data_IF_650580874405
#
_entry.id   IF_650580874405
#
_cell.length_a   1.000
_cell.length_b   1.000
_cell.length_c   1.000
_cell.angle_alpha   90.00
_cell.angle_beta   90.00
_cell.angle_gamma   90.00
#
_symmetry.space_group_name_H-M   'P 1'
#
loop_
_entity.id
_entity.type
_entity.pdbx_description
1 polymer ?
#
# COMPACT_ATOMS: atom_id res chain seq x y z
N UNK A 1 10.05 -6.29 -14.13
CA UNK A 1 9.48 -5.05 -14.13
C UNK A 1 8.31 -5.24 -12.75
N UNK A 2 7.83 -4.34 -11.86
CA UNK A 2 7.73 -4.70 -10.93
C UNK A 2 5.90 -4.84 -11.23
N UNK A 3 5.38 -6.14 -10.31
CA UNK A 3 3.74 -6.93 -11.16
C UNK A 3 2.86 -6.08 -9.94
N UNK A 4 2.58 -5.20 -9.84
CA UNK A 4 2.05 -4.38 -8.84
C UNK A 4 1.34 -3.19 -9.27
N UNK A 5 -0.37 -3.18 -9.51
CA UNK A 5 -1.43 -2.55 -9.70
C UNK A 5 -1.74 -1.34 -8.65
N UNK A 6 -2.64 -0.30 -8.65
CA UNK A 6 -3.41 -0.02 -7.79
C UNK A 6 -4.59 1.02 -8.76
N UNK A 7 -5.79 0.92 -7.99
CA UNK A 7 -6.47 1.76 -8.05
C UNK A 7 -6.94 2.90 -6.74
N UNK A 8 -6.47 4.04 -6.69
CA UNK A 8 -6.77 4.76 -5.59
C UNK A 8 -7.83 5.62 -5.59
N UNK A 9 -8.34 6.31 -5.03
CA UNK A 9 -9.61 7.25 -4.55
C UNK A 9 -10.04 8.15 -3.58
N UNK A 10 -9.71 8.83 -3.57
CA UNK A 10 -9.87 10.35 -2.60
C UNK A 10 -10.44 11.17 -2.91
N UNK A 11 -11.34 11.32 -1.82
CA UNK A 11 -13.07 12.57 -2.20
C UNK A 11 -12.75 13.14 -0.53
N UNK A 12 -12.40 14.39 -1.15
CA UNK A 12 -12.46 15.22 0.56
C UNK A 12 -13.88 16.07 0.07
N UNK A 13 -14.16 16.77 -1.27
CA UNK A 13 -15.42 17.41 -1.46
C UNK A 13 -16.56 16.24 -2.23
N UNK A 14 -18.11 16.91 -1.63
CA UNK A 14 -18.80 16.56 -2.34
C UNK A 14 -19.41 17.31 -3.27
N UNK A 15 -19.84 16.84 -4.57
CA UNK A 15 -21.43 18.10 -5.29
C UNK A 15 -22.40 17.96 -4.22
N UNK A 16 -22.93 17.28 -3.49
CA UNK A 16 -23.68 17.53 -2.54
C UNK A 16 -23.82 18.72 -1.57
N UNK A 17 -24.49 19.64 -1.07
CA UNK A 17 -24.23 20.59 -0.42
C UNK A 17 -24.00 20.46 0.53
N UNK A 18 -24.77 19.38 1.06
CA UNK A 18 -25.35 18.69 2.38
C UNK A 18 -24.42 17.87 3.49
N UNK A 19 -23.61 17.22 2.44
CA UNK A 19 -22.35 16.96 2.82
C UNK A 19 -21.35 17.63 3.46
N UNK A 20 -20.69 17.13 4.18
CA UNK A 20 -19.45 18.50 4.83
C UNK A 20 -18.29 17.90 3.94
N UNK A 21 -17.46 18.84 3.87
CA UNK A 21 -15.88 18.02 2.98
C UNK A 21 -14.88 17.93 4.23
N UNK A 22 -14.58 16.72 3.44
CA UNK A 22 -13.42 16.54 4.52
C UNK A 22 -11.72 17.35 3.90
N UNK A 23 -10.98 17.23 4.58
CA UNK A 23 -9.60 18.20 4.08
C UNK A 23 -8.12 17.57 4.36
N UNK A 24 -8.35 16.47 4.01
CA UNK A 24 -6.85 15.24 4.11
C UNK A 24 -7.19 13.62 3.23
N UNK A 25 -8.20 13.41 2.58
CA UNK A 25 -8.72 12.24 1.62
C UNK A 25 -7.92 12.26 0.38
N UNK A 26 -7.52 13.36 -0.53
CA UNK A 26 -6.96 13.79 -1.71
C UNK A 26 -6.12 13.57 -0.93
N UNK A 27 -5.06 14.34 -0.03
CA UNK A 27 -3.55 14.59 0.69
C UNK A 27 -2.58 13.24 0.70
N UNK A 28 -3.69 11.95 1.45
CA UNK A 28 -3.62 10.75 1.34
C UNK A 28 -3.72 10.04 0.30
N UNK A 29 -4.41 9.98 -0.62
CA UNK A 29 -4.26 9.39 -1.88
C UNK A 29 -3.41 9.44 -2.61
N UNK A 30 -2.74 11.10 -2.74
CA UNK A 30 -1.55 11.45 -3.16
C UNK A 30 -0.44 11.13 -2.58
N UNK A 31 -0.26 10.92 -1.33
CA UNK A 31 0.90 9.84 -0.41
C UNK A 31 0.96 8.66 -0.55
N UNK A 32 -0.24 8.13 -0.72
CA UNK A 32 -0.29 6.46 -1.48
C UNK A 32 0.16 6.57 -2.83
N UNK A 33 -0.31 7.35 -3.49
CA UNK A 33 0.07 6.99 -5.09
C UNK A 33 2.29 7.44 -4.92
N UNK A 34 2.35 8.27 -4.01
CA UNK A 34 3.49 8.42 -4.22
C UNK A 34 4.47 7.03 -3.61
N UNK A 35 3.98 6.20 -2.06
CA UNK A 35 4.82 5.35 -1.83
C UNK A 35 4.66 4.42 -2.96
N UNK A 36 3.69 4.17 -3.61
CA UNK A 36 3.66 2.80 -4.26
C UNK A 36 4.66 3.33 -5.63
N UNK A 37 4.63 4.58 -6.39
CA UNK A 37 5.57 5.36 -7.67
C UNK A 37 6.88 5.46 -6.80
N UNK A 38 7.59 5.77 -5.95
CA UNK A 38 8.55 6.28 -5.41
C UNK A 38 8.92 5.43 -4.40
N UNK A 39 8.87 4.26 -3.44
CA UNK A 39 9.10 3.69 -2.62
C UNK A 39 9.30 2.22 -3.03
N UNK A 40 8.30 1.89 -3.69
CA UNK A 40 8.36 0.60 -4.61
C UNK A 40 8.42 0.65 -5.49
N UNK A 41 8.83 2.06 -6.21
CA UNK A 41 9.04 1.89 -8.13
C UNK A 41 8.00 1.49 -9.01
N UNK A 42 6.66 1.09 -8.31
CA UNK A 42 5.48 0.74 -9.19
C UNK A 42 5.61 1.89 -10.47
N UNK A 43 5.52 1.43 -11.96
CA UNK A 43 5.43 2.26 -13.15
C UNK A 43 4.15 2.80 -13.06
N UNK A 44 4.55 4.01 -13.53
CA UNK A 44 2.94 5.14 -13.43
C UNK A 44 2.03 4.85 -14.07
N UNK A 45 1.79 4.03 -15.44
CA UNK A 45 0.52 3.50 -15.51
C UNK A 45 0.18 2.15 -15.30
N UNK A 46 0.71 1.66 -14.32
CA UNK A 46 0.18 0.68 -13.22
C UNK A 46 -1.11 1.01 -12.30
N UNK A 47 -0.79 2.87 -11.87
CA UNK A 47 -1.93 3.30 -10.84
C UNK A 47 -2.40 4.32 -11.47
N UNK A 48 -3.85 4.02 -10.97
CA UNK A 48 -5.04 5.02 -11.53
C UNK A 48 -5.18 5.49 -10.47
N UNK A 49 -5.36 6.80 -10.71
CA UNK A 49 -5.87 7.45 -9.03
C UNK A 49 -7.01 8.11 -9.27
N UNK A 50 -8.29 8.50 -8.95
CA UNK A 50 -9.65 9.45 -8.91
C UNK A 50 -9.37 10.02 -7.66
N UNK A 51 -9.66 11.59 -7.84
CA UNK A 51 -9.80 12.51 -6.60
C UNK A 51 -11.20 13.52 -6.97
N UNK A 52 -11.47 13.55 -6.35
CA UNK A 52 -12.85 14.61 -6.07
C UNK A 52 -13.98 14.20 -7.00
N UNK A 53 -14.28 15.17 -7.88
CA UNK A 53 -15.53 15.23 -8.90
C UNK A 53 -14.53 14.12 -9.52
N UNK A 54 -13.68 13.24 -9.93
CA UNK A 54 -13.45 12.44 -11.36
C UNK A 54 -13.65 11.01 -10.48
N UNK A 55 -13.45 10.95 -8.84
CA UNK A 55 -13.94 9.71 -8.08
C UNK A 55 -16.04 9.30 -8.00
N UNK A 56 -16.38 9.90 -8.96
CA UNK A 56 -18.07 9.29 -9.35
C UNK A 56 -18.36 8.23 -8.75
N UNK A 57 -19.67 7.30 -8.74
CA UNK A 57 -19.77 6.29 -8.93
C UNK A 57 -19.20 5.68 -10.37
N UNK A 58 -20.09 5.75 -11.31
CA UNK A 58 -19.62 5.49 -12.44
C UNK A 58 -18.34 5.28 -13.20
N UNK A 59 -17.26 6.58 -12.60
CA UNK A 59 -15.81 6.53 -13.22
C UNK A 59 -14.95 5.83 -12.01
N UNK A 60 -15.53 5.35 -10.91
CA UNK A 60 -14.81 4.01 -9.86
C UNK A 60 -14.81 2.99 -10.45
N UNK A 61 -16.24 3.02 -10.81
CA UNK A 61 -16.21 1.24 -11.52
C UNK A 61 -15.77 1.12 -12.99
N UNK A 62 -16.17 2.10 -13.79
CA UNK A 62 -15.45 1.82 -14.95
C UNK A 62 -13.93 1.88 -14.61
N UNK A 63 -13.25 2.71 -13.99
CA UNK A 63 -11.72 2.29 -13.76
C UNK A 63 -11.59 1.39 -13.00
N UNK A 64 -11.75 0.76 -12.07
CA UNK A 64 -12.05 -0.62 -11.86
C UNK A 64 -12.33 -1.71 -12.60
N UNK A 65 -12.96 -2.10 -13.34
CA UNK A 65 -13.32 -3.04 -14.87
C UNK A 65 -12.47 -2.53 -15.79
N UNK A 66 -11.86 -1.51 -16.07
CA UNK A 66 -10.71 -1.43 -17.29
C UNK A 66 -9.56 -1.24 -16.58
N UNK A 67 -9.11 -1.01 -15.72
CA UNK A 67 -7.77 -0.70 -15.27
C UNK A 67 -7.43 -1.97 -14.46
N UNK A 68 -7.92 -2.64 -13.33
CA UNK A 68 -7.70 -3.76 -13.11
C UNK A 68 -8.12 -5.08 -13.83
N UNK A 69 -8.74 -4.95 -13.94
CA UNK A 69 -9.62 -6.50 -14.47
C UNK A 69 -9.74 -6.65 -16.24
N UNK A 70 -9.68 -5.66 -16.75
CA UNK A 70 -9.72 -6.13 -18.20
C UNK A 70 -8.12 -5.42 -18.97
N UNK A 71 -7.64 -5.09 -18.08
CA UNK A 71 -6.11 -4.53 -18.18
C UNK A 71 -5.21 -5.90 -18.79
N UNK A 72 -5.00 -5.70 -20.11
CA UNK A 72 -3.78 -6.70 -20.61
C UNK A 72 -2.52 -6.86 -20.53
N UNK A 73 -2.33 -5.60 -19.47
CA UNK A 73 -0.52 -5.89 -19.08
C UNK A 73 -0.66 -6.33 -17.65
N UNK A 74 -1.80 -6.63 -17.18
CA UNK A 74 -2.02 -7.20 -15.81
C UNK A 74 -2.23 -8.68 -15.94
N UNK A 75 -1.06 -9.63 -15.24
CA UNK A 75 -1.41 -11.48 -14.97
C UNK A 75 -1.68 -11.28 -13.59
N UNK A 76 -2.36 -12.92 -14.29
CA UNK A 76 -2.62 -13.71 -12.22
C UNK A 76 -1.92 -14.12 -11.63
N UNK A 77 -2.12 -13.71 -10.69
CA UNK A 77 -0.92 -13.08 -9.57
C UNK A 77 -0.11 -11.87 -9.42
N UNK A 78 -0.22 -10.86 -10.20
CA UNK A 78 -0.14 -9.73 -10.03
C UNK A 78 -0.59 -9.18 -8.37
N UNK A 79 -0.03 -8.42 -8.05
CA UNK A 79 -0.55 -7.64 -6.80
C UNK A 79 -1.26 -6.83 -6.96
N UNK A 80 -2.75 -6.40 -6.91
CA UNK A 80 -3.74 -5.72 -6.77
C UNK A 80 -3.99 -4.90 -5.35
N UNK A 81 -3.74 -3.68 -5.28
CA UNK A 81 -4.38 -2.34 -4.12
C UNK A 81 -5.26 -1.98 -4.78
N UNK A 82 -6.39 -1.66 -4.42
CA UNK A 82 -7.67 -0.95 -4.49
C UNK A 82 -7.76 0.50 -2.63
N UNK A 83 -7.24 1.48 -2.62
CA UNK A 83 -7.44 1.81 -1.49
C UNK A 83 -8.67 3.41 -1.84
N UNK A 84 -9.31 3.61 -0.59
CA UNK A 84 -10.20 4.50 -0.73
C UNK A 84 -9.91 5.32 0.87
N UNK A 85 -9.91 6.67 0.63
CA UNK A 85 -10.22 7.73 1.52
C UNK A 85 -11.51 8.50 1.10
N UNK A 86 -12.65 8.69 1.77
CA UNK A 86 -13.55 9.22 1.85
C UNK A 86 -14.58 8.76 3.14
N UNK A 87 -15.85 9.61 3.05
CA UNK A 87 -16.80 9.62 3.87
C UNK A 87 -17.58 7.88 3.52
N UNK A 88 -17.66 7.26 4.53
CA UNK A 88 -18.92 6.29 4.50
C UNK A 88 -19.96 6.50 5.26
N UNK A 89 -21.05 5.89 4.87
CA UNK A 89 -22.33 5.89 4.88
C UNK A 89 -23.19 4.40 5.28
N UNK A 90 -24.02 4.63 6.05
CA UNK A 90 -24.90 3.68 5.80
C UNK A 90 -26.29 3.80 5.68
N UNK A 91 -26.62 3.04 4.08
CA UNK A 91 -27.93 4.04 3.54
C UNK A 91 -28.86 2.80 3.88
N UNK A 92 -30.14 3.52 4.44
CA UNK A 92 -31.44 1.96 5.28
C UNK A 92 -32.43 2.23 3.88
N UNK A 93 -32.66 0.72 3.59
CA UNK A 93 -33.66 0.57 2.73
C UNK A 93 -34.87 0.36 4.02
N UNK A 94 -36.16 0.40 2.74
CA UNK A 94 -37.93 -0.12 2.90
C UNK A 94 -37.80 -0.78 3.81
N UNK A 95 -37.07 -2.35 3.58
CA UNK A 95 -37.21 -3.59 4.12
C UNK A 95 -36.07 -4.03 4.44
N UNK A 96 -34.95 -4.49 5.71
CA UNK A 96 -33.78 -4.74 5.82
C UNK A 96 -32.98 -3.91 6.97
N UNK A 97 -31.80 -4.68 7.01
CA UNK A 97 -31.06 -3.86 7.60
C UNK A 97 -29.86 -2.83 6.77
N UNK A 98 -29.71 -2.03 7.42
CA UNK A 98 -28.71 -0.93 6.52
C UNK A 98 -27.65 -1.47 6.06
N UNK A 99 -27.40 -1.01 4.78
CA UNK A 99 -26.10 -1.32 4.16
C UNK A 99 -24.81 -0.49 4.17
N UNK A 100 -23.67 -0.96 3.98
CA UNK A 100 -22.30 0.22 4.06
C UNK A 100 -22.12 0.70 2.81
N UNK A 101 -21.55 1.90 2.41
CA UNK A 101 -21.64 2.37 1.62
C UNK A 101 -19.96 3.29 1.85
N UNK A 102 -18.93 3.50 0.58
CA UNK A 102 -18.68 4.05 0.71
C UNK A 102 -18.87 5.48 -0.37
N UNK A 103 -18.51 6.83 0.06
CA UNK A 103 -19.45 7.94 -0.49
C UNK A 103 -18.90 8.26 -1.19
N UNK A 104 -19.61 8.57 -2.55
CA UNK A 104 -19.14 8.81 -3.73
C UNK A 104 -18.90 10.49 -3.64
N UNK A 105 -18.18 10.97 -4.98
CA UNK A 105 -18.44 12.43 -5.14
C UNK A 105 -19.92 12.78 -4.89
N UNK A 106 -20.61 11.93 -6.24
CA UNK A 106 -22.11 12.58 -6.34
C UNK A 106 -22.83 11.48 -5.71
N UNK A 107 -22.29 11.26 -4.56
CA UNK A 107 -23.62 10.88 -3.71
C UNK A 107 -24.46 11.55 -2.92
N UNK A 108 -25.97 10.67 -2.84
CA UNK A 108 -27.00 11.96 -2.93
C UNK A 108 -27.26 12.44 -3.63
N UNK A 109 -26.97 12.88 -5.13
CA UNK A 109 -26.98 13.26 -6.31
C UNK A 109 -28.04 12.75 -6.92
N UNK A 110 -29.49 12.75 -6.58
CA UNK A 110 -30.24 12.23 -7.90
C UNK A 110 -30.77 10.74 -6.77
N UNK A 111 -30.53 9.70 -7.62
CA UNK A 111 -30.59 8.74 -7.03
C UNK A 111 -29.41 7.84 -6.88
N UNK A 112 -28.15 8.13 -7.11
CA UNK A 112 -26.91 7.63 -6.59
C UNK A 112 -26.50 7.31 -5.44
N UNK A 113 -26.47 6.79 -5.11
CA UNK A 113 -26.29 5.67 -3.39
C UNK A 113 -24.90 5.46 -2.87
N UNK A 114 -24.04 5.97 -4.13
CA UNK A 114 -22.49 5.80 -4.07
C UNK A 114 -22.33 4.37 -4.21
N UNK A 115 -20.96 3.93 -3.37
CA UNK A 115 -20.50 2.00 -3.48
C UNK A 115 -20.86 1.64 -2.75
N UNK A 116 -21.83 0.30 -2.69
CA UNK A 116 -22.35 -0.17 -1.32
C UNK A 116 -21.27 -1.63 -1.55
N UNK A 117 -21.57 -1.93 -0.02
CA UNK A 117 -20.57 -2.87 0.23
C UNK A 117 -20.43 -4.39 -0.19
N UNK A 118 -21.57 -4.54 -1.19
CA UNK A 118 -22.01 -5.53 -2.05
C UNK A 118 -21.12 -5.48 -3.15
N UNK A 119 -21.74 -4.75 -3.87
CA UNK A 119 -21.20 -4.15 -5.30
C UNK A 119 -19.28 -3.94 -5.04
N UNK A 120 -18.43 -3.45 -4.19
CA UNK A 120 -17.54 -3.64 -4.17
C UNK A 120 -17.07 -5.01 -3.87
N UNK A 121 -17.86 -6.16 -3.19
CA UNK A 121 -17.55 -7.12 -3.21
C UNK A 121 -17.59 -7.98 -4.33
N UNK A 122 -18.66 -8.00 -5.29
CA UNK A 122 -18.92 -8.12 -6.47
C UNK A 122 -17.57 -7.97 -7.37
N UNK A 123 -17.09 -6.92 -7.77
CA UNK A 123 -16.11 -6.53 -8.46
C UNK A 123 -14.85 -7.00 -7.89
N UNK A 124 -14.77 -6.85 -6.37
CA UNK A 124 -13.25 -8.09 -6.25
C UNK A 124 -13.47 -9.45 -6.76
N UNK A 125 -14.43 -9.81 -6.65
CA UNK A 125 -14.54 -11.78 -7.03
C UNK A 125 -14.62 -11.41 -8.25
N UNK A 126 -15.23 -10.92 -9.11
CA UNK A 126 -14.62 -10.83 -10.46
C UNK A 126 -13.08 -10.20 -10.87
N UNK A 127 -12.16 -9.68 -9.70
CA UNK A 127 -11.25 -9.15 -10.35
C UNK A 127 -10.36 -10.57 -9.35
N UNK A 128 -10.72 -11.57 -8.32
CA UNK A 128 -10.12 -12.03 -8.15
C UNK A 128 -10.29 -13.76 -9.51
N UNK A 129 -11.53 -13.89 -9.98
CA UNK A 129 -12.11 -14.88 -10.62
C UNK A 129 -10.55 -14.41 -11.80
N UNK A 130 -10.40 -13.33 -12.28
CA UNK A 130 -10.12 -12.73 -13.62
C UNK A 130 -8.34 -12.76 -13.93
N UNK A 131 -7.55 -12.48 -11.92
CA UNK A 131 -6.15 -11.94 -11.89
C UNK A 131 -5.64 -12.26 -11.03
N UNK A 132 -6.62 -13.51 -9.75
CA UNK A 132 -6.34 -14.04 -8.17
C UNK A 132 -6.01 -13.49 -7.31
N UNK A 133 -5.89 -13.78 -6.27
CA UNK A 133 -6.04 -13.49 -4.72
C UNK A 133 -5.37 -12.51 -4.28
N UNK A 134 -4.05 -12.24 -4.54
CA UNK A 134 -3.03 -11.52 -4.54
C UNK A 134 -4.10 -9.99 -4.41
N UNK A 135 -5.38 -9.35 -3.89
CA UNK A 135 -5.77 -8.29 -3.84
C UNK A 135 -5.97 -7.99 -2.51
N UNK A 136 -5.29 -6.31 -2.19
CA UNK A 136 -4.99 -5.92 -0.84
C UNK A 136 -6.10 -4.64 -0.73
N UNK A 137 -6.97 -4.57 -0.35
CA UNK A 137 -7.67 -3.14 0.26
C UNK A 137 -7.78 -2.81 0.83
N UNK A 138 -7.33 -1.37 1.24
CA UNK A 138 -7.46 0.01 2.04
C UNK A 138 -8.32 0.79 2.23
N UNK A 139 -9.22 1.00 3.39
CA UNK A 139 -10.04 1.80 3.79
C UNK A 139 -10.17 2.34 5.28
N UNK A 140 -9.74 3.51 4.66
CA UNK A 140 -9.55 4.92 5.24
C UNK A 140 -11.21 5.52 5.67
N UNK A 141 -12.09 4.81 5.91
CA UNK A 141 -13.44 5.60 5.77
C UNK A 141 -13.81 4.57 6.78
N UNK A 142 -15.20 5.05 7.57
CA UNK A 142 -15.94 4.94 8.33
C UNK A 142 -17.87 4.53 8.24
N UNK A 143 -18.35 3.49 8.70
CA UNK A 143 -19.92 3.42 8.12
C UNK A 143 -21.08 4.17 9.44
N UNK A 144 -20.73 3.62 10.24
CA UNK A 144 -21.65 3.66 11.58
C UNK A 144 -21.20 3.69 13.09
N UNK A 145 -20.53 5.26 13.47
CA UNK A 145 -20.22 5.76 14.12
C UNK A 145 -21.41 5.92 15.18
N UNK A 146 -21.16 5.36 16.51
CA UNK A 146 -22.18 5.99 17.42
C UNK A 146 -22.04 6.99 17.93
N UNK A 147 -23.10 7.52 17.89
CA UNK A 147 -23.69 9.02 18.27
C UNK A 147 -23.19 9.77 19.01
N UNK A 148 -22.60 10.39 20.24
CA UNK A 148 -22.78 10.51 21.23
C UNK A 148 -22.40 12.20 21.03
N UNK A 149 -23.12 12.81 22.34
CA UNK A 149 -23.01 14.42 22.25
C UNK A 149 -21.38 15.34 21.74
N UNK A 150 -20.17 14.28 22.21
CA UNK A 150 -18.88 14.65 21.67
C UNK A 150 -18.58 14.38 20.24
N UNK A 151 -19.14 13.42 19.58
CA UNK A 151 -19.17 12.25 18.40
C UNK A 151 -19.67 13.61 17.49
N UNK A 152 -20.46 14.82 17.73
CA UNK A 152 -21.15 15.25 17.20
C UNK A 152 -20.12 16.80 17.21
N UNK A 153 -19.85 16.70 18.23
CA UNK A 153 -19.01 18.10 18.05
C UNK A 153 -17.62 17.65 16.50
N UNK A 154 -17.04 16.83 16.94
CA UNK A 154 -16.13 16.36 16.08
C UNK A 154 -16.58 15.82 14.84
N UNK A 155 -17.80 15.63 14.61
CA UNK A 155 -18.47 15.33 12.86
C UNK A 155 -17.40 15.43 11.41
N UNK A 156 -17.33 17.08 11.98
CA UNK A 156 -16.15 17.35 10.53
C UNK A 156 -14.36 16.37 10.24
N UNK A 157 -14.44 16.18 11.50
CA UNK A 157 -13.03 15.42 11.21
C UNK A 157 -13.05 13.68 10.98
N UNK A 158 -14.65 13.70 11.34
CA UNK A 158 -14.64 12.22 10.85
C UNK A 158 -14.80 11.70 9.79
N UNK A 159 -14.82 10.54 9.42
CA UNK A 159 -14.62 10.20 7.48
C UNK A 159 -16.44 9.15 7.85
N UNK A 160 -17.39 10.06 8.12
CA UNK A 160 -18.67 9.45 8.11
C UNK A 160 -19.70 10.72 7.58
N UNK A 161 -20.54 10.19 6.71
CA UNK A 161 -21.93 10.97 6.66
C UNK A 161 -23.03 10.41 6.99
N UNK A 162 -24.19 11.23 7.46
CA UNK A 162 -25.49 11.09 7.43
C UNK A 162 -26.32 10.34 5.94
N UNK A 163 -26.98 9.58 5.65
CA UNK A 163 -27.76 9.29 4.67
C UNK A 163 -29.28 9.40 4.35
N UNK A 164 -29.59 10.19 5.67
CA UNK A 164 -30.81 10.78 5.84
C UNK A 164 -32.01 11.14 4.80
N UNK A 165 -31.49 11.26 3.57
CA UNK A 165 -32.50 11.81 2.17
C UNK A 165 -31.82 10.96 1.01
N UNK A 166 -31.49 9.74 1.18
CA UNK A 166 -31.49 8.72 0.44
C UNK A 166 -32.17 7.10 1.19
N UNK A 167 -33.41 7.59 1.04
CA UNK A 167 -34.56 6.41 1.03
C UNK A 167 -34.52 5.66 -0.25
N UNK A 168 -33.58 4.76 -0.19
CA UNK A 168 -33.78 3.91 -1.72
C UNK A 168 -35.31 3.41 -1.86
N UNK A 169 -36.32 3.66 -2.66
CA UNK A 169 -37.76 3.04 -2.16
C UNK A 169 -37.32 1.75 -3.43
N UNK A 170 -36.25 1.41 -3.99
CA UNK A 170 -36.09 -0.06 -4.78
C UNK A 170 -35.65 -1.15 -3.50
N UNK A 171 -36.33 -2.24 -3.83
CA UNK A 171 -36.29 -3.23 -2.99
C UNK A 171 -35.05 -3.42 -2.78
N UNK A 172 -34.01 -3.85 -1.80
CA UNK A 172 -32.86 -4.31 -1.93
C UNK A 172 -31.99 -5.14 -2.54
N UNK A 173 -31.01 -4.60 -3.40
CA UNK A 173 -30.88 -5.27 -4.71
C UNK A 173 -30.38 -6.66 -4.45
N UNK A 174 -31.33 -7.13 -5.36
CA UNK A 174 -31.43 -8.99 -4.45
C UNK A 174 -30.25 -9.45 -4.19
N UNK A 175 -30.73 -10.24 -3.12
CA UNK A 175 -29.55 -11.29 -2.52
C UNK A 175 -28.96 -12.26 -3.46
N UNK A 176 -27.57 -12.16 -3.73
CA UNK A 176 -27.54 -13.04 -4.58
C UNK A 176 -27.28 -14.16 -4.25
N UNK A 177 -27.32 -15.52 -4.82
CA UNK A 177 -27.82 -16.73 -4.66
C UNK A 177 -26.81 -17.25 -4.15
N UNK A 178 -25.54 -16.74 -3.92
CA UNK A 178 -24.65 -17.35 -3.57
C UNK A 178 -24.81 -17.64 -1.97
N UNK A 179 -25.22 -17.05 -0.79
CA UNK A 179 -25.28 -17.06 0.70
C UNK A 179 -26.55 -17.00 1.27
N UNK A 180 -26.74 -18.07 1.14
CA UNK A 180 -27.62 -19.29 2.65
C UNK A 180 -27.09 -19.46 3.52
N UNK A 181 -26.12 -18.47 4.23
CA UNK A 181 -25.90 -18.64 5.71
C UNK A 181 -26.22 -17.43 6.62
N UNK A 182 -27.26 -17.62 7.50
CA UNK A 182 -27.91 -16.34 8.22
C UNK A 182 -26.67 -16.71 9.71
N UNK A 183 -25.96 -15.25 9.29
CA UNK A 183 -25.30 -15.09 10.64
C UNK A 183 -25.73 -13.20 10.28
N UNK A 184 -26.92 -12.45 10.89
CA UNK A 184 -26.98 -11.36 10.91
C UNK A 184 -25.23 -10.35 11.96
N UNK A 185 -24.52 -11.23 12.16
CA UNK A 185 -23.16 -10.32 12.47
C UNK A 185 -22.47 -10.38 11.29
N UNK A 186 -22.50 -10.61 10.29
CA UNK A 186 -21.67 -10.70 9.06
C UNK A 186 -22.23 -10.06 8.20
N UNK A 187 -22.73 -8.55 8.34
CA UNK A 187 -23.05 -7.61 7.44
C UNK A 187 -22.23 -6.40 7.25
N UNK A 188 -21.76 -5.69 6.19
CA UNK A 188 -20.78 -4.45 5.55
C UNK A 188 -19.68 -4.93 4.89
N UNK A 189 -18.62 -4.68 4.95
CA UNK A 189 -17.45 -4.31 4.60
C UNK A 189 -16.66 -5.18 5.58
N UNK A 190 -16.97 -5.54 6.59
CA UNK A 190 -16.34 -6.68 7.56
C UNK A 190 -16.32 -8.29 6.84
N UNK A 191 -16.60 -8.11 6.22
CA UNK A 191 -16.78 -10.10 5.60
C UNK A 191 -15.26 -10.45 5.36
N UNK A 192 -15.08 -11.35 5.90
CA UNK A 192 -13.68 -12.55 5.60
C UNK A 192 -14.23 -13.12 4.44
N UNK A 193 -13.40 -12.80 3.54
CA UNK A 193 -14.11 -13.33 2.23
C UNK A 193 -12.13 -13.97 1.82
N UNK A 194 -12.70 -15.22 0.83
CA UNK A 194 -11.22 -15.98 0.52
C UNK A 194 -10.58 -15.22 -1.11
N UNK A 195 -11.66 -14.16 -1.56
CA UNK A 195 -10.62 -13.36 -2.65
C UNK A 195 -10.08 -12.13 -2.37
N UNK A 196 -9.93 -11.59 -1.17
CA UNK A 196 -8.73 -10.37 -0.70
C UNK A 196 -8.55 -10.21 0.66
N UNK A 197 -7.67 -9.36 0.69
CA UNK A 197 -7.11 -9.20 2.05
C UNK A 197 -7.96 -7.27 2.34
N UNK A 198 -8.54 -7.50 3.30
CA UNK A 198 -9.23 -6.09 3.74
C UNK A 198 -8.07 -5.72 5.13
N UNK A 199 -7.41 -4.09 4.55
CA UNK A 199 -6.93 -3.09 5.98
C UNK A 199 -8.31 -2.05 6.06
N UNK A 200 -8.65 -2.17 7.34
CA UNK A 200 -9.32 -1.15 7.75
C UNK A 200 -9.10 -0.04 8.73
N UNK A 201 -9.37 1.37 8.85
CA UNK A 201 -9.54 2.10 9.80
C UNK A 201 -9.82 1.86 10.96
N UNK A 202 -11.20 1.01 10.84
CA UNK A 202 -12.05 1.37 11.98
C UNK A 202 -12.72 -0.06 11.94
N UNK A 203 -13.48 -1.03 12.16
CA UNK A 203 -14.71 -1.61 12.40
C UNK A 203 -15.87 -0.64 12.39
N UNK A 204 -17.09 -1.76 11.93
CA UNK A 204 -18.59 -0.98 12.29
C UNK A 204 -18.58 -0.66 13.44
N UNK A 205 -19.72 0.66 13.93
CA UNK A 205 -19.73 1.60 15.16
C UNK A 205 -18.34 2.17 15.28
N UNK A 206 -17.84 1.97 14.94
CA UNK A 206 -16.35 2.90 15.35
C UNK A 206 -16.19 3.86 14.48
N UNK A 207 -14.78 4.96 14.32
CA UNK A 207 -14.79 6.34 13.87
C UNK A 207 -13.58 5.99 13.09
N UNK A 208 -13.10 6.38 12.03
CA UNK A 208 -12.05 6.92 11.43
C UNK A 208 -12.44 8.37 11.60
N UNK A 209 -10.88 8.98 11.70
CA UNK A 209 -10.73 10.34 11.95
C UNK A 209 -9.66 11.05 10.92
N UNK A 210 -10.02 12.25 10.67
CA UNK A 210 -8.97 13.16 9.86
C UNK A 210 -7.87 13.87 10.67
N UNK A 211 -6.53 14.30 10.91
CA UNK A 211 -6.06 15.15 11.90
C UNK A 211 -4.93 15.80 11.07
N UNK A 212 -4.07 16.58 11.50
CA UNK A 212 -3.39 17.70 10.93
C UNK A 212 -2.37 17.15 9.63
N UNK A 213 -2.31 15.81 10.02
CA UNK A 213 -1.61 14.89 8.84
C UNK A 213 -1.99 14.33 8.08
N UNK A 214 -3.65 14.47 8.03
CA UNK A 214 -4.01 13.51 7.45
C UNK A 214 -4.89 12.31 7.92
N UNK A 215 -5.37 11.15 7.46
CA UNK A 215 -6.47 10.19 8.01
C UNK A 215 -5.27 9.53 8.90
N UNK A 216 -5.86 9.48 10.21
CA UNK A 216 -4.87 8.65 11.47
C UNK A 216 -4.29 7.18 10.83
N UNK A 217 -5.26 6.52 10.00
CA UNK A 217 -5.02 5.45 9.80
C UNK A 217 -3.58 5.83 8.32
N UNK A 218 -4.09 6.33 7.58
CA UNK A 218 -3.09 6.78 6.21
C UNK A 218 -1.87 6.75 6.59
N UNK A 219 -1.82 7.91 7.65
CA UNK A 219 -0.55 8.17 8.48
C UNK A 219 0.28 7.34 9.00
N UNK A 220 -0.15 6.75 10.00
CA UNK A 220 0.45 5.65 10.57
C UNK A 220 0.97 4.41 9.60
N UNK A 221 -0.06 4.01 8.79
CA UNK A 221 0.30 3.46 7.82
C UNK A 221 1.59 3.26 7.46
N UNK A 222 1.20 4.55 6.62
CA UNK A 222 2.51 5.57 5.89
C UNK A 222 3.65 5.38 6.72
N UNK A 223 4.12 5.26 7.89
CA UNK A 223 4.68 5.96 8.51
C UNK A 223 5.45 4.27 8.83
N UNK A 224 4.60 3.39 9.22
CA UNK A 224 4.57 2.20 9.48
C UNK A 224 6.19 1.21 8.08
N UNK A 225 5.30 1.54 7.24
CA UNK A 225 6.33 1.08 5.88
C UNK A 225 7.51 1.60 5.68
N UNK A 226 8.04 3.04 6.46
CA UNK A 226 8.73 3.40 5.97
C UNK A 226 10.15 2.93 7.09
N UNK A 227 9.58 2.54 8.27
CA UNK A 227 10.43 1.87 9.54
C UNK A 227 10.48 0.17 9.40
N UNK A 228 9.37 -0.39 8.58
CA UNK A 228 8.93 -2.06 8.89
C UNK A 228 9.78 -2.59 7.11
N UNK A 229 10.62 -3.56 7.26
CA UNK A 229 11.14 -4.57 6.43
C UNK A 229 10.00 -5.06 5.69
N UNK A 230 9.23 -4.48 4.68
CA UNK A 230 8.34 -4.88 3.79
C UNK A 230 7.97 -6.18 3.28
N UNK A 231 9.09 -6.32 2.86
CA UNK A 231 9.47 -7.94 1.89
C UNK A 231 8.62 -9.43 2.82
N UNK A 232 9.11 -9.39 4.31
CA UNK A 232 8.82 -10.50 5.46
C UNK A 232 7.29 -10.69 6.18
N UNK A 233 6.91 -9.03 5.77
CA UNK A 233 5.62 -8.74 6.51
C UNK A 233 4.14 -9.38 6.58
N UNK A 234 3.56 -9.93 7.32
CA UNK A 234 2.04 -10.14 6.73
C UNK A 234 1.43 -8.75 6.98
N UNK A 235 -0.09 -9.06 6.34
CA UNK A 235 -1.16 -7.83 6.57
C UNK A 235 -1.34 -7.63 7.82
N UNK A 236 -1.26 -9.34 8.65
CA UNK A 236 -2.01 -8.83 10.07
C UNK A 236 -0.60 -8.17 10.70
N UNK A 237 0.57 -8.48 10.47
CA UNK A 237 1.77 -7.67 11.45
C UNK A 237 1.71 -6.40 11.20
N UNK A 238 2.10 -6.23 9.70
CA UNK A 238 1.75 -4.90 9.78
C UNK A 238 0.73 -4.05 10.46
N UNK A 239 -0.57 -4.03 10.53
CA UNK A 239 -1.46 -3.72 11.49
C UNK A 239 -1.36 -3.85 12.62
N UNK A 240 -0.13 -4.52 13.37
CA UNK A 240 0.26 -4.41 14.56
C UNK A 240 1.20 -3.26 14.78
N UNK A 241 1.89 -3.08 13.72
CA UNK A 241 3.04 -1.81 13.95
C UNK A 241 1.63 -0.50 13.96
N UNK A 242 1.22 -0.41 12.60
CA UNK A 242 -0.19 0.33 12.49
C UNK A 242 -0.62 0.81 13.73
N UNK A 243 -1.71 -0.08 14.51
CA UNK A 243 -2.11 0.00 15.89
C UNK A 243 -1.26 0.62 17.02
N UNK A 244 -0.51 0.24 17.40
CA UNK A 244 0.91 0.48 18.33
C UNK A 244 1.36 2.20 17.91
N UNK A 245 1.38 2.85 16.39
CA UNK A 245 1.21 4.02 15.81
C UNK A 245 0.16 5.27 16.03
N UNK A 246 -1.13 4.29 16.17
CA UNK A 246 -2.18 5.05 16.55
C UNK A 246 -2.36 5.20 18.02
N UNK A 247 -2.72 6.00 18.23
CA UNK A 247 -3.20 6.65 19.29
C UNK A 247 -4.54 6.00 19.93
N UNK A 248 -4.81 6.81 20.81
CA UNK A 248 -6.87 5.85 21.97
C UNK A 248 -7.72 6.92 20.58
N UNK A 249 -8.74 6.15 20.63
CA UNK A 249 -10.25 6.69 19.96
C UNK A 249 -10.27 6.36 18.24
N UNK A 250 -9.26 5.11 17.95
CA UNK A 250 -9.51 4.58 16.60
C UNK A 250 -9.01 3.24 16.48
N UNK A 251 -9.09 2.30 15.99
CA UNK A 251 -8.66 0.98 16.18
C UNK A 251 -8.89 0.35 14.72
N UNK A 252 -7.60 0.31 14.19
CA UNK A 252 -7.56 -0.60 12.83
C UNK A 252 -7.88 -1.93 13.13
N UNK A 253 -8.74 -2.50 12.00
CA UNK A 253 -8.73 -4.44 11.66
C UNK A 253 -8.51 -4.81 10.46
N UNK A 254 -7.85 -6.17 10.62
CA UNK A 254 -7.79 -6.82 9.45
C UNK A 254 -8.60 -7.41 9.02
N UNK A 255 -9.22 -8.36 7.58
CA UNK A 255 -10.06 -9.11 7.44
C UNK A 255 -9.53 -9.89 5.79
N UNK A 256 -10.22 -11.08 6.30
CA UNK A 256 -9.70 -11.95 4.87
C UNK A 256 -8.90 -13.24 5.39
N UNK A 257 -9.35 -14.26 4.29
CA UNK A 257 -8.48 -15.77 4.75
C UNK A 257 -6.46 -15.44 4.44
N UNK A 258 -6.27 -13.96 3.50
CA UNK A 258 -5.17 -14.56 3.81
C UNK A 258 -4.40 -13.33 4.39
N UNK A 259 -4.94 -12.83 5.77
CA UNK A 259 -4.06 -11.56 6.56
C UNK A 259 -2.64 -12.10 6.81
N UNK A 260 -2.50 -13.28 7.31
CA UNK A 260 -1.27 -14.07 7.00
C UNK A 260 -0.26 -14.01 6.26
N UNK A 261 -0.73 -14.01 5.08
CA UNK A 261 0.32 -13.88 3.96
C UNK A 261 1.44 -12.91 3.87
N UNK A 262 2.26 -12.80 3.68
CA UNK A 262 3.21 -11.92 3.34
C UNK A 262 2.48 -10.47 2.50
N UNK A 263 2.62 -9.38 2.74
CA UNK A 263 2.27 -8.15 1.98
C UNK A 263 2.25 -8.26 1.08
N UNK A 264 1.37 -8.00 -0.15
CA UNK A 264 1.20 -8.11 -1.29
C UNK A 264 2.15 -9.74 -2.30
N UNK A 265 1.99 -10.35 -1.15
CA UNK A 265 2.44 -11.96 -2.03
C UNK A 265 4.35 -11.85 -1.88
N UNK A 266 5.24 -10.61 -1.49
CA UNK A 266 5.89 -10.33 -1.56
C UNK A 266 6.42 -9.78 -3.33
N UNK A 267 5.36 -10.22 -3.86
CA UNK A 267 5.92 -9.80 -5.42
C UNK A 267 6.55 -8.19 -5.71
N UNK A 268 6.34 -7.32 -5.12
CA UNK A 268 6.64 -5.94 -5.67
C UNK A 268 8.04 -5.96 -4.86
N UNK A 269 8.71 -6.72 -3.70
CA UNK A 269 10.48 -6.49 -3.64
C UNK A 269 10.84 -7.62 -4.34
N UNK A 270 11.35 -6.88 -5.31
CA UNK A 270 12.84 -7.73 -6.26
C UNK A 270 14.01 -7.51 -5.45
N UNK A 271 14.73 -8.43 -5.13
CA UNK A 271 16.54 -8.18 -4.90
C UNK A 271 16.76 -7.15 -6.00
N UNK A 272 18.40 -6.43 -5.57
CA UNK A 272 18.28 -4.83 -5.54
C UNK A 272 20.21 -5.85 -6.05
N UNK A 273 20.38 -5.54 -6.96
CA UNK A 273 22.11 -6.73 -7.40
C UNK A 273 22.79 -5.51 -6.61
N UNK A 274 22.74 -4.59 -5.93
CA UNK A 274 24.04 -3.52 -5.91
C UNK A 274 24.01 -3.92 -4.65
N UNK A 275 23.60 -5.22 -3.88
CA UNK A 275 23.31 -5.80 -2.42
C UNK A 275 24.71 -6.90 -2.88
N UNK A 276 25.40 -7.47 -1.70
CA UNK A 276 25.73 -8.78 -2.38
C UNK A 276 25.78 -9.29 -0.92
N UNK A 277 25.66 -10.87 -0.75
CA UNK A 277 25.54 -11.58 0.14
C UNK A 277 27.08 -11.75 0.91
N UNK A 278 26.79 -11.56 2.15
CA UNK A 278 28.08 -11.71 2.95
C UNK A 278 27.95 -12.63 4.36
N UNK A 279 28.75 -13.25 4.49
CA UNK A 279 28.46 -14.55 5.56
C UNK A 279 29.48 -14.17 6.70
N UNK A 280 29.41 -13.84 7.71
CA UNK A 280 30.08 -13.48 8.75
C UNK A 280 30.62 -14.96 9.25
N UNK A 281 32.21 -15.22 9.11
CA UNK A 281 33.30 -16.04 9.62
C UNK A 281 34.32 -16.13 11.15
N UNK A 282 32.94 -17.00 12.31
CA UNK A 282 33.24 -16.87 13.66
C UNK A 282 34.93 -17.06 13.48
N UNK A 283 35.13 -17.98 12.81
CA UNK A 283 36.77 -18.24 13.04
C UNK A 283 37.76 -17.39 13.06
N UNK A 284 37.83 -15.99 11.96
CA UNK A 284 38.27 -15.24 11.81
C UNK A 284 37.72 -13.78 12.39
N UNK A 285 36.48 -13.82 12.92
CA UNK A 285 35.99 -12.58 13.50
C UNK A 285 35.77 -11.80 12.06
N UNK A 286 35.53 -12.20 10.61
CA UNK A 286 35.46 -11.16 9.77
C UNK A 286 34.73 -11.45 8.67
N UNK A 287 34.11 -10.68 8.27
CA UNK A 287 32.76 -10.71 7.21
C UNK A 287 33.36 -10.85 5.75
N UNK A 288 32.81 -12.40 5.77
CA UNK A 288 33.71 -12.75 3.78
C UNK A 288 31.99 -12.37 3.09
N UNK A 289 33.02 -12.01 1.82
CA UNK A 289 31.97 -10.75 0.84
C UNK A 289 32.68 -11.39 -0.34
N UNK A 290 31.57 -12.01 -1.44
CA UNK A 290 31.99 -12.74 -2.71
C UNK A 290 32.28 -11.35 -3.86
N UNK A 291 33.08 -10.59 -3.14
CA UNK A 291 33.86 -9.36 -3.89
C UNK A 291 35.16 -9.53 -4.07
N UNK A 292 36.10 -9.55 -4.90
CA UNK A 292 37.52 -9.66 -4.88
C UNK A 292 37.93 -8.31 -5.98
N UNK A 293 39.39 -8.09 -6.10
CA UNK A 293 40.18 -7.59 -6.73
C UNK A 293 39.36 -7.43 -8.51
N UNK A 294 39.07 -8.88 -8.74
CA UNK A 294 38.29 -8.61 -10.40
C UNK A 294 36.94 -8.00 -10.32
N UNK A 295 36.75 -7.55 -9.10
CA UNK A 295 35.31 -6.61 -9.02
C UNK A 295 35.61 -5.14 -8.82
N UNK A 296 37.19 -4.90 -8.46
CA UNK A 296 37.45 -3.62 -8.22
C UNK A 296 37.97 -3.46 -6.56
N UNK A 297 37.65 -4.69 -5.65
CA UNK A 297 37.54 -4.35 -4.40
C UNK A 297 39.20 -4.42 -3.98
N UNK A 298 39.52 -3.27 -3.08
CA UNK A 298 41.08 -3.03 -2.79
C UNK A 298 40.99 -3.09 -1.12
N UNK A 299 42.63 -2.95 -0.77
CA UNK A 299 42.02 -3.05 0.61
C UNK A 299 41.59 -1.62 1.13
N UNK A 300 40.90 -1.56 2.18
CA UNK A 300 40.77 -0.16 2.64
C UNK A 300 39.01 0.33 2.33
N UNK A 301 38.06 -0.60 0.90
CA UNK A 301 37.63 -0.27 0.60
C UNK A 301 35.84 -0.63 1.82
N UNK A 302 35.37 0.57 1.88
CA UNK A 302 34.63 0.39 2.29
C UNK A 302 33.23 0.09 2.47
N UNK A 303 32.16 -1.43 2.81
CA UNK A 303 31.49 -1.52 2.79
C UNK A 303 30.19 -1.13 3.90
N UNK A 304 28.69 -1.18 3.50
CA UNK A 304 27.50 -0.95 4.85
C UNK A 304 26.98 -2.13 4.22
N UNK A 305 26.99 -2.83 6.10
CA UNK A 305 26.01 -4.22 6.06
C UNK A 305 24.87 -3.48 6.24
N UNK A 306 23.77 -4.64 6.17
CA UNK A 306 22.55 -4.29 5.62
C UNK A 306 22.37 -5.90 5.85
N UNK A 307 20.42 -5.90 6.71
CA UNK A 307 20.02 -6.87 6.67
C UNK A 307 19.20 -7.34 5.99
N UNK A 308 19.28 -7.46 4.58
CA UNK A 308 18.19 -7.94 3.19
C UNK A 308 18.96 -6.88 1.84
N UNK A 309 18.77 -7.73 0.68
CA UNK A 309 18.98 -6.90 -0.17
C UNK A 309 17.61 -6.42 -1.18
N UNK A 310 16.10 -6.63 -0.39
CA UNK A 310 14.86 -6.32 -1.59
C UNK A 310 14.69 -4.88 -1.35
N UNK A 311 14.34 -4.35 -2.74
CA UNK A 311 13.91 -3.12 -2.85
C UNK A 311 12.78 -2.78 -1.96
N UNK A 312 12.05 -1.60 -1.89
CA UNK A 312 11.10 -1.09 -1.23
C UNK A 312 10.54 -1.76 -0.21
N UNK A 313 11.18 -1.88 0.45
CA UNK A 313 11.55 -2.66 1.79
C UNK A 313 12.26 -2.03 2.46
N UNK A 314 12.07 -1.39 4.30
CA UNK A 314 13.03 -0.67 4.72
C UNK A 314 14.58 -1.37 5.30
N UNK A 315 15.56 -0.95 4.71
CA UNK A 315 16.68 -1.72 4.81
C UNK A 315 17.45 -0.87 5.14
N UNK A 316 17.94 -0.64 6.62
CA UNK A 316 18.54 0.24 7.18
C UNK A 316 20.15 -0.35 7.61
N UNK A 317 20.97 0.48 7.50
CA UNK A 317 22.36 0.14 7.41
C UNK A 317 22.70 0.00 8.78
N UNK A 318 23.34 -1.61 9.18
CA UNK A 318 23.64 -1.93 10.65
C UNK A 318 25.26 -1.89 11.15
N UNK A 319 26.09 -1.57 10.11
CA UNK A 319 27.65 -1.82 10.33
C UNK A 319 28.25 -1.33 9.10
N UNK A 320 29.20 -0.70 9.63
CA UNK A 320 30.14 -0.66 8.28
C UNK A 320 31.33 -1.77 8.10
N UNK A 321 31.81 -2.11 7.16
CA UNK A 321 32.92 -2.50 7.16
C UNK A 321 34.15 -2.51 6.53
N UNK A 322 35.15 -2.55 7.12
CA UNK A 322 36.18 -2.21 6.27
C UNK A 322 37.48 -3.30 5.53
N UNK A 323 37.46 -3.66 4.44
CA UNK A 323 38.17 -4.60 3.32
C UNK A 323 39.36 -4.76 3.98
N UNK A 324 40.21 -6.08 4.87
CA UNK A 324 41.30 -5.99 5.11
C UNK A 324 42.22 -6.73 4.69
N UNK A 325 41.62 -8.02 3.60
CA UNK A 325 42.32 -8.79 2.58
C UNK A 325 41.43 -8.99 1.45
N UNK A 326 42.07 -9.25 0.33
CA UNK A 326 41.68 -8.92 -1.06
C UNK A 326 42.02 -10.37 -1.74
N UNK A 327 41.51 -11.15 -2.59
CA UNK A 327 41.24 -12.30 -3.55
C UNK A 327 40.58 -11.69 -4.39
N UNK A 328 41.12 -12.68 -5.52
CA UNK A 328 40.62 -12.65 -6.92
C UNK A 328 39.11 -12.39 -7.01
N UNK A 329 38.63 -13.29 -6.49
CA UNK A 329 36.50 -13.34 -6.50
C UNK A 329 36.17 -13.01 -5.40
N UNK A 330 36.60 -12.89 -4.41
CA UNK A 330 36.36 -12.80 -2.54
C UNK A 330 37.24 -11.78 -1.61
N UNK A 331 37.00 -11.30 -0.59
CA UNK A 331 37.54 -10.68 0.48
C UNK A 331 37.27 -10.96 1.65
N UNK A 332 37.65 -10.57 2.92
CA UNK A 332 37.08 -10.14 4.16
C UNK A 332 37.43 -8.68 4.08
N UNK A 333 36.16 -8.34 4.98
CA UNK A 333 36.38 -7.07 6.33
C UNK A 333 36.05 -7.40 7.40
N UNK A 334 36.40 -6.35 7.77
CA UNK A 334 36.15 -5.85 9.16
C UNK A 334 35.14 -5.16 9.77
N UNK A 335 34.07 -5.37 10.43
CA UNK A 335 32.88 -4.99 10.70
C UNK A 335 33.18 -4.27 12.17
N UNK A 336 33.08 -2.71 11.95
CA UNK A 336 32.72 -1.71 13.24
C UNK A 336 32.22 -2.55 14.51
N UNK A 337 30.88 -2.91 14.44
CA UNK A 337 30.08 -3.34 15.48
C UNK A 337 29.62 -5.16 14.77
N UNK A 338 28.87 -5.79 16.33
CA UNK A 338 28.26 -7.20 15.71
C UNK A 338 27.32 -7.25 14.37
N UNK A 339 27.36 -8.16 13.31
CA UNK A 339 26.49 -8.31 12.21
C UNK A 339 26.15 -9.68 12.17
N UNK A 340 24.82 -9.99 11.82
CA UNK A 340 24.46 -11.28 11.53
C UNK A 340 25.20 -12.47 10.80
N UNK A 341 25.20 -14.03 10.87
CA UNK A 341 25.68 -14.48 10.64
C UNK A 341 25.75 -14.66 8.96
N UNK A 342 24.18 -13.91 8.24
CA UNK A 342 23.65 -14.39 6.79
C UNK A 342 23.56 -12.69 6.80
N UNK A 343 24.19 -12.06 5.78
CA UNK A 343 24.32 -10.49 5.84
C UNK A 343 24.04 -10.22 4.03
N UNK A 344 24.06 -8.79 3.94
CA UNK A 344 24.15 -8.19 2.57
C UNK A 344 25.22 -6.66 2.53
N UNK A 345 26.21 -6.40 1.88
CA UNK A 345 27.28 -5.71 1.98
C UNK A 345 26.77 -5.19 0.00
N UNK A 346 26.85 -3.44 0.43
CA UNK A 346 26.87 -2.29 -0.16
C UNK A 346 28.48 -1.92 -0.35
N UNK A 347 28.85 -1.36 -1.81
CA UNK A 347 30.07 -0.69 -1.66
C UNK A 347 29.81 0.82 -1.24
N UNK A 348 30.19 1.32 -0.21
CA UNK A 348 29.61 2.55 0.60
C UNK A 348 31.04 3.36 -0.06
N UNK A 349 32.40 3.37 -0.07
CA UNK A 349 33.54 3.97 -0.61
C UNK A 349 34.56 3.05 -1.21
N UNK A 350 34.89 3.53 -2.28
CA UNK A 350 36.31 3.03 -3.10
C UNK A 350 37.32 2.97 -2.17
N UNK A 351 38.08 2.86 -2.60
CA UNK A 351 39.81 3.27 -2.04
C UNK A 351 40.77 3.03 -2.84
N UNK A 352 39.85 2.84 -4.47
CA UNK A 352 41.37 2.88 -5.18
C UNK A 352 41.82 4.29 -5.59
N UNK A 353 42.75 4.52 -5.27
CA UNK A 353 43.86 5.88 -5.65
C UNK A 353 43.64 6.18 -6.99
N UNK A 354 43.72 5.09 -8.13
CA UNK A 354 43.24 5.34 -9.63
C UNK A 354 41.81 5.07 -10.03
N UNK A 355 41.23 6.27 -10.51
CA UNK A 355 40.32 6.43 -11.06
C UNK A 355 40.42 5.43 -12.42
N UNK A 356 39.57 4.62 -12.19
CA UNK A 356 38.60 4.45 -13.63
C UNK A 356 37.83 5.37 -14.27
N UNK A 357 38.64 6.23 -14.95
CA UNK A 357 38.51 7.27 -16.21
C UNK A 357 37.67 6.33 -17.20
N UNK A 358 36.48 5.50 -16.83
CA UNK A 358 35.85 5.41 -17.96
C UNK A 358 35.05 6.96 -18.66
N UNK A 359 35.54 7.40 -19.71
CA UNK A 359 34.95 8.44 -20.59
C UNK A 359 33.70 8.12 -20.94
N UNK A 360 33.09 8.39 -20.58
CA UNK A 360 31.84 8.53 -21.22
C UNK A 360 31.57 10.00 -22.21
N UNK A 361 32.18 10.09 -22.79
CA UNK A 361 32.42 11.25 -23.78
C UNK A 361 30.71 11.06 -24.39
N UNK A 362 29.84 11.87 -23.77
CA UNK A 362 28.62 12.37 -24.45
C UNK A 362 28.88 12.91 -25.59
N UNK A 363 28.81 12.27 -26.70
CA UNK A 363 28.62 12.63 -28.04
C UNK A 363 27.60 14.07 -28.13
N UNK A 364 27.77 14.71 -27.64
CA UNK A 364 27.41 15.73 -28.68
C UNK A 364 26.64 15.33 -29.97
N UNK A 365 25.95 15.46 -30.71
CA UNK A 365 25.59 15.08 -32.44
C UNK A 365 25.39 16.64 -32.24
N UNK A 366 26.49 17.20 -32.92
CA UNK A 366 26.69 18.26 -33.71
C UNK A 366 25.72 18.07 -35.48
N UNK A 367 24.22 18.65 -35.59
CA UNK A 367 24.10 19.03 -36.61
C UNK A 367 25.22 19.50 -37.39
N UNK A 368 25.28 18.91 -38.81
CA UNK A 368 25.77 19.95 -40.48
C UNK A 368 25.68 18.73 -41.03
N UNK A 369 25.21 19.09 -42.55
CA UNK A 369 25.53 18.60 -43.72
C UNK A 369 24.82 17.21 -44.25
N UNK A 370 23.71 17.64 -44.99
CA UNK A 370 23.71 17.14 -46.20
C UNK A 370 22.59 17.96 -47.02
N UNK A 371 22.84 19.47 -47.78
CA UNK A 371 22.74 19.51 -49.39
C UNK A 371 21.43 18.61 -49.78
#
# INVERSE_FOLDING_TARGET
TIRLFGLIVGIDSYKQGTIWNLESCVDDAKKVQRWLLKDLKVPKDHVCMLLDKEATKDNIERSFSSHLIQNTKTQRGDAMIVYFSCHGSTVRWAEGPGTEVLCTYDFGQGNVVGLLDRALQTMLLDLSKAKGDNITIILDSCFSPLQSPANIRDRRNTRWTPSDKIVSHDASPGRPTILARDDLRDVGFHRALESYTLLAACPSGEKALEGKEGGRFTSALLETVRETPLHNISCAGMLEHVRSKIGGGQRPFAAGLNVKRPLFDAVPFIPDLRYFQADFADDFKLLRIGLGTVHGVVEGTEFSVHPHNYRGSCNPVMANALVTHVYPTWSFAQAKSSVPPTCWVQIRRWNNRGGFNAGVKAKNSSSLLRR
#
